data_IF_886504857539
#
_entry.id   IF_886504857539
#
_cell.length_a   1.000
_cell.length_b   1.000
_cell.length_c   1.000
_cell.angle_alpha   90.00
_cell.angle_beta   90.00
_cell.angle_gamma   90.00
#
_symmetry.space_group_name_H-M   'P 1'
#
loop_
_entity.id
_entity.type
_entity.pdbx_description
1 polymer ?
#
# COMPACT_ATOMS: atom_id res chain seq x y z
N UNK A 1 -57.11 75.23 3.67
CA UNK A 1 -57.32 75.05 1.78
C UNK A 1 -55.54 74.36 1.54
N UNK A 2 -55.88 73.58 0.50
CA UNK A 2 -55.01 72.50 -0.04
C UNK A 2 -53.83 71.91 0.47
N UNK A 3 -53.90 70.81 0.61
CA UNK A 3 -54.25 69.50 -0.72
C UNK A 3 -52.55 69.00 -0.95
N UNK A 4 -52.41 67.69 -1.23
CA UNK A 4 -51.29 66.67 -1.41
C UNK A 4 -50.26 66.28 -0.79
N UNK A 5 -49.64 65.44 -0.91
CA UNK A 5 -50.12 63.93 -0.81
C UNK A 5 -48.96 63.27 -0.90
N UNK A 6 -49.15 61.37 -0.30
CA UNK A 6 -48.17 60.14 -1.04
C UNK A 6 -47.00 60.10 0.30
N UNK A 7 -47.21 58.91 0.55
CA UNK A 7 -45.95 57.50 0.70
C UNK A 7 -45.21 57.08 0.25
N UNK A 8 -44.12 56.45 0.27
CA UNK A 8 -43.72 55.83 1.66
C UNK A 8 -41.88 55.26 0.96
N UNK A 9 -41.66 54.58 2.10
CA UNK A 9 -40.58 53.35 2.17
C UNK A 9 -39.12 54.00 2.21
N UNK A 10 -38.61 52.96 2.88
CA UNK A 10 -37.03 52.22 3.20
C UNK A 10 -36.00 53.10 3.32
N UNK A 11 -34.82 52.84 4.42
CA UNK A 11 -33.91 51.63 4.48
C UNK A 11 -33.04 51.60 5.45
N UNK A 12 -32.48 50.09 6.29
CA UNK A 12 -31.98 49.79 6.16
C UNK A 12 -31.11 50.44 7.34
N UNK A 13 -30.78 50.28 8.41
CA UNK A 13 -29.26 49.73 9.39
C UNK A 13 -29.21 49.01 10.44
N UNK A 14 -28.23 48.10 9.81
CA UNK A 14 -27.77 46.91 10.89
C UNK A 14 -26.60 46.85 11.11
N UNK A 15 -25.66 47.35 11.53
CA UNK A 15 -24.59 47.14 12.50
C UNK A 15 -24.19 46.95 13.76
N UNK A 16 -24.24 45.61 14.58
CA UNK A 16 -23.21 45.87 15.91
C UNK A 16 -22.80 44.65 16.12
N UNK A 17 -21.55 44.69 15.62
CA UNK A 17 -20.39 43.75 16.40
C UNK A 17 -20.66 43.44 17.43
N UNK A 18 -20.67 42.67 18.54
CA UNK A 18 -20.52 41.81 19.56
C UNK A 18 -19.49 40.89 19.60
N UNK A 19 -18.27 41.15 19.80
CA UNK A 19 -16.93 40.54 20.20
C UNK A 19 -17.26 39.81 21.36
N UNK A 20 -17.55 38.18 21.38
CA UNK A 20 -17.12 37.36 22.04
C UNK A 20 -16.31 36.14 21.84
N UNK A 21 -14.94 36.56 22.30
CA UNK A 21 -14.06 35.14 22.43
C UNK A 21 -14.25 34.35 23.39
N UNK A 22 -15.13 33.30 23.54
CA UNK A 22 -15.04 32.13 23.81
C UNK A 22 -13.56 31.56 23.84
N UNK A 23 -12.88 31.91 24.88
CA UNK A 23 -11.62 30.75 25.32
C UNK A 23 -12.34 29.27 25.93
N UNK A 24 -13.02 28.60 24.67
CA UNK A 24 -12.83 27.28 25.31
C UNK A 24 -12.13 26.79 24.08
N UNK A 25 -10.56 25.84 24.99
CA UNK A 25 -9.66 24.76 24.85
C UNK A 25 -10.19 24.34 23.09
N UNK A 26 -10.03 24.83 21.91
CA UNK A 26 -9.73 23.78 20.84
C UNK A 26 -8.48 23.52 20.96
N UNK A 27 -8.31 22.33 21.19
CA UNK A 27 -7.17 21.59 20.28
C UNK A 27 -7.44 21.51 19.27
N UNK A 28 -6.53 22.86 18.54
CA UNK A 28 -6.28 22.53 17.49
C UNK A 28 -5.57 21.26 17.21
N UNK A 29 -6.38 20.22 16.60
CA UNK A 29 -4.49 19.18 16.29
C UNK A 29 -3.98 19.77 15.42
N UNK A 30 -2.85 19.93 15.59
CA UNK A 30 -1.55 20.54 14.63
C UNK A 30 -1.64 19.02 14.03
N UNK A 31 -1.95 19.01 13.15
CA UNK A 31 -1.25 17.93 11.81
C UNK A 31 -0.27 18.75 11.54
N UNK A 32 0.52 18.09 12.30
CA UNK A 32 1.67 18.82 11.73
C UNK A 32 2.27 18.33 10.19
N UNK A 33 2.04 18.33 8.95
CA UNK A 33 2.48 18.40 7.81
C UNK A 33 3.80 17.60 7.53
N UNK A 34 4.13 16.76 7.37
CA UNK A 34 6.01 16.32 6.72
C UNK A 34 6.57 17.06 6.05
N UNK A 35 7.67 18.22 6.03
CA UNK A 35 8.18 18.86 4.54
C UNK A 35 8.24 17.61 3.62
N UNK A 36 7.89 18.18 2.65
CA UNK A 36 8.16 17.96 1.41
C UNK A 36 9.29 16.76 0.62
N UNK A 37 10.25 17.36 1.19
CA UNK A 37 11.82 16.54 0.83
C UNK A 37 11.48 14.62 1.37
N UNK A 38 10.66 15.13 2.95
CA UNK A 38 11.05 13.90 3.90
C UNK A 38 9.41 13.20 3.18
N UNK A 39 8.61 13.67 3.10
CA UNK A 39 7.53 12.78 2.47
C UNK A 39 7.69 11.94 0.89
N UNK A 40 9.01 12.69 0.04
CA UNK A 40 9.14 11.97 -0.86
C UNK A 40 10.47 11.21 -0.34
N UNK A 41 11.45 11.04 0.39
CA UNK A 41 12.14 9.67 1.44
C UNK A 41 11.06 8.82 1.79
N UNK A 42 9.92 9.23 2.37
CA UNK A 42 9.35 8.17 3.13
C UNK A 42 8.30 7.75 1.89
N UNK A 43 8.03 7.77 0.74
CA UNK A 43 7.11 7.36 -0.17
C UNK A 43 8.42 6.86 -0.82
N UNK A 44 9.44 6.76 -1.38
CA UNK A 44 10.33 6.22 -2.16
C UNK A 44 10.73 4.65 -0.88
N UNK A 45 10.79 4.96 0.69
CA UNK A 45 11.04 3.74 1.15
C UNK A 45 9.95 2.72 0.95
N UNK A 46 8.89 3.33 1.21
CA UNK A 46 7.46 2.82 1.14
C UNK A 46 7.31 1.64 -0.19
N UNK A 47 7.26 2.29 -1.15
CA UNK A 47 6.99 2.18 -2.56
C UNK A 47 8.17 1.39 -2.92
N UNK A 48 9.45 1.42 -2.41
CA UNK A 48 10.45 -0.13 -2.49
C UNK A 48 9.97 -0.92 -1.65
N UNK A 49 9.56 -1.09 -0.71
CA UNK A 49 9.13 -2.09 0.21
C UNK A 49 7.70 -3.01 -0.44
N UNK A 50 6.82 -2.00 -1.07
CA UNK A 50 5.98 -2.63 -2.08
C UNK A 50 6.15 -3.63 -3.16
N UNK A 51 7.39 -3.00 -3.83
CA UNK A 51 7.83 -3.38 -5.09
C UNK A 51 8.83 -5.01 -4.55
N UNK A 52 9.44 -4.69 -3.52
CA UNK A 52 10.41 -5.95 -3.02
C UNK A 52 9.22 -7.15 -2.81
N UNK A 53 8.27 -7.05 -1.61
CA UNK A 53 7.73 -7.61 -0.96
C UNK A 53 6.06 -8.21 -1.51
N UNK A 54 6.12 -7.24 -2.70
CA UNK A 54 4.72 -7.96 -3.86
C UNK A 54 3.15 -7.99 -2.73
N UNK A 55 2.98 -7.41 -1.99
CA UNK A 55 1.88 -7.55 -0.82
C UNK A 55 0.65 -8.74 -1.27
N UNK A 56 0.18 -8.21 -2.78
CA UNK A 56 -0.58 -8.43 -3.65
C UNK A 56 -0.70 -9.77 -4.47
N UNK A 57 0.95 -10.18 -4.22
CA UNK A 57 0.99 -11.60 -4.95
C UNK A 57 1.28 -12.76 -4.31
N UNK A 58 0.84 -13.71 -4.31
CA UNK A 58 1.16 -14.91 -3.93
C UNK A 58 2.14 -16.14 -4.36
N UNK A 59 2.92 -16.26 -4.09
CA UNK A 59 3.76 -17.23 -4.33
C UNK A 59 3.36 -18.42 -4.72
N UNK A 60 3.62 -18.98 -5.90
CA UNK A 60 3.21 -20.62 -6.98
C UNK A 60 3.76 -20.08 -7.90
N UNK A 61 4.28 -21.88 -8.10
CA UNK A 61 4.53 -22.55 -9.05
C UNK A 61 6.09 -22.58 -8.93
N UNK A 62 6.82 -23.10 -10.00
CA UNK A 62 6.66 -22.39 -11.60
C UNK A 62 5.60 -24.01 -12.06
N UNK A 63 4.36 -23.42 -12.65
CA UNK A 63 3.56 -24.13 -13.23
C UNK A 63 4.17 -24.51 -14.79
N UNK A 64 3.48 -26.06 -15.30
CA UNK A 64 3.10 -26.83 -14.62
C UNK A 64 3.54 -27.52 -13.85
N UNK A 65 3.18 -28.16 -12.60
CA UNK A 65 3.40 -27.93 -11.08
C UNK A 65 3.18 -29.70 -10.95
N UNK A 66 3.85 -30.75 -11.15
CA UNK A 66 3.84 -32.10 -10.64
C UNK A 66 4.31 -31.77 -8.92
N UNK A 67 3.31 -32.40 -8.04
CA UNK A 67 3.76 -32.57 -6.87
C UNK A 67 4.63 -33.76 -6.46
N UNK A 68 4.61 -34.78 -7.28
CA UNK A 68 5.25 -35.72 -7.27
C UNK A 68 7.23 -35.13 -7.51
N UNK A 69 7.81 -33.95 -8.25
CA UNK A 69 8.63 -33.56 -8.62
C UNK A 69 8.79 -32.17 -7.67
N UNK A 70 8.42 -31.44 -7.01
CA UNK A 70 8.66 -30.71 -6.48
C UNK A 70 7.68 -30.62 -4.81
N UNK A 71 8.43 -30.58 -3.32
CA UNK A 71 7.89 -30.85 -2.57
C UNK A 71 7.98 -29.28 -1.85
N UNK A 72 7.17 -28.52 -1.80
CA UNK A 72 7.01 -26.94 -1.24
C UNK A 72 6.94 -26.20 -1.93
N UNK A 73 7.00 -26.05 -3.17
CA UNK A 73 6.56 -24.71 -4.18
C UNK A 73 5.58 -23.92 -4.65
N UNK A 74 4.19 -24.70 -3.65
CA UNK A 74 2.79 -23.99 -3.57
C UNK A 74 1.89 -24.03 -2.60
N UNK A 75 2.43 -23.39 -1.19
CA UNK A 75 1.40 -23.53 -0.15
C UNK A 75 -0.20 -23.18 -0.27
N UNK A 76 -0.55 -22.65 -1.42
CA UNK A 76 -1.83 -21.63 -1.87
C UNK A 76 -2.37 -22.65 -2.78
N UNK A 77 -1.73 -23.54 -3.63
CA UNK A 77 -2.36 -24.17 -5.17
C UNK A 77 -3.78 -25.08 -4.39
N UNK A 78 -3.94 -25.38 -4.00
CA UNK A 78 -5.65 -26.04 -3.72
C UNK A 78 -6.51 -25.04 -3.41
N UNK A 79 -5.80 -23.82 -2.84
CA UNK A 79 -6.88 -22.40 -2.61
C UNK A 79 -7.23 -21.88 -4.27
N UNK A 80 -5.88 -21.48 -5.17
CA UNK A 80 -6.22 -21.22 -6.41
C UNK A 80 -6.18 -22.43 -7.35
N UNK A 81 -6.69 -23.32 -7.48
CA UNK A 81 -7.69 -24.45 -7.65
C UNK A 81 -8.98 -24.09 -7.78
N UNK A 82 -9.35 -24.29 -6.30
CA UNK A 82 -11.00 -24.15 -5.86
C UNK A 82 -11.59 -22.69 -6.63
N UNK A 83 -10.86 -21.63 -6.43
CA UNK A 83 -10.82 -20.35 -6.96
C UNK A 83 -10.45 -20.09 -8.51
N UNK A 84 -10.57 -21.35 -9.16
CA UNK A 84 -10.33 -20.96 -10.56
C UNK A 84 -8.96 -20.92 -11.08
N UNK A 85 -8.16 -20.21 -10.63
CA UNK A 85 -7.12 -20.12 -11.33
C UNK A 85 -6.16 -20.88 -11.64
N UNK A 86 -6.54 -22.68 -10.58
CA UNK A 86 -5.12 -23.48 -11.41
C UNK A 86 -6.52 -24.55 -11.86
N UNK A 87 -6.09 -25.60 -12.76
CA UNK A 87 -6.56 -26.58 -13.51
C UNK A 87 -5.82 -27.55 -12.32
N UNK A 88 -6.68 -28.90 -12.25
CA UNK A 88 -6.11 -29.93 -11.63
C UNK A 88 -6.34 -31.28 -12.10
N UNK A 89 -5.43 -32.53 -12.34
CA UNK A 89 -4.87 -33.15 -12.83
C UNK A 89 -4.40 -34.06 -11.99
N UNK A 90 -5.13 -35.42 -11.61
CA UNK A 90 -4.78 -36.53 -11.01
C UNK A 90 -4.25 -37.24 -11.83
N UNK A 91 -2.97 -37.97 -11.95
CA UNK A 91 -2.78 -39.17 -12.80
C UNK A 91 -2.32 -40.27 -11.94
N UNK A 92 -2.52 -41.19 -11.83
CA UNK A 92 -1.91 -42.91 -11.16
C UNK A 92 -3.47 -43.33 -10.60
N UNK A 93 -3.25 -45.01 -9.98
CA UNK A 93 -4.25 -45.91 -9.56
C UNK A 93 -4.40 -44.98 -7.72
N UNK A 94 -5.64 -45.53 -7.18
CA UNK A 94 -6.19 -45.42 -6.17
C UNK A 94 -4.58 -44.99 -4.70
N UNK A 95 -3.73 -45.92 -5.26
CA UNK A 95 -2.51 -46.06 -4.34
C UNK A 95 -0.88 -45.04 -4.38
N UNK A 96 -1.35 -44.19 -5.42
CA UNK A 96 0.37 -43.64 -6.13
C UNK A 96 -0.14 -42.70 -6.87
N UNK A 97 -1.39 -41.59 -6.83
CA UNK A 97 -1.97 -40.80 -7.74
C UNK A 97 -0.70 -39.57 -7.37
N UNK A 98 -0.51 -39.02 -8.68
CA UNK A 98 0.24 -37.74 -8.61
C UNK A 98 -0.90 -36.50 -8.73
N UNK A 99 -0.54 -35.22 -8.34
CA UNK A 99 -1.36 -34.20 -8.41
C UNK A 99 -0.47 -33.63 -9.55
N UNK A 100 -1.13 -33.04 -10.66
CA UNK A 100 -0.81 -31.98 -11.32
C UNK A 100 -1.48 -30.35 -11.26
N UNK A 101 -0.83 -28.93 -11.00
CA UNK A 101 -1.58 -28.36 -11.53
C UNK A 101 -1.13 -27.57 -12.52
N UNK A 102 -2.05 -27.14 -13.73
CA UNK A 102 -1.76 -26.18 -14.82
C UNK A 102 -2.63 -24.62 -14.59
N UNK A 103 -2.33 -24.11 -15.30
CA UNK A 103 -2.62 -22.51 -14.98
C UNK A 103 -4.17 -22.84 -16.47
N UNK A 104 -5.33 -22.27 -15.95
CA UNK A 104 -6.10 -21.99 -16.08
C UNK A 104 -5.95 -20.31 -17.10
N UNK A 105 -7.21 -19.79 -17.99
CA UNK A 105 -6.94 -18.61 -18.38
C UNK A 105 -6.74 -17.81 -17.77
N UNK A 106 -8.03 -17.88 -16.71
CA UNK A 106 -7.83 -16.93 -15.73
C UNK A 106 -6.49 -17.05 -15.09
N UNK A 107 -5.75 -17.91 -14.62
CA UNK A 107 -4.56 -17.85 -13.79
C UNK A 107 -3.33 -17.21 -15.06
N UNK A 108 -3.65 -17.72 -15.72
CA UNK A 108 -3.00 -17.32 -17.00
C UNK A 108 -2.28 -15.61 -17.18
N UNK A 109 -4.01 -15.24 -17.10
CA UNK A 109 -4.06 -13.44 -16.56
C UNK A 109 -3.14 -12.66 -15.62
N UNK A 110 -2.99 -13.18 -14.15
CA UNK A 110 -2.06 -13.05 -13.00
C UNK A 110 -0.82 -13.61 -12.76
N UNK A 111 -0.71 -14.61 -13.69
CA UNK A 111 1.04 -15.50 -13.49
C UNK A 111 1.90 -14.57 -13.96
N UNK A 112 2.86 -14.27 -12.96
CA UNK A 112 4.50 -13.64 -13.44
C UNK A 112 5.45 -14.76 -12.92
N UNK A 113 6.25 -14.72 -13.97
CA UNK A 113 7.42 -15.61 -13.70
C UNK A 113 8.62 -14.67 -13.82
N UNK A 114 8.54 -13.68 -14.26
CA UNK A 114 10.32 -12.27 -14.68
C UNK A 114 9.39 -11.15 -13.80
N UNK A 115 10.81 -10.71 -13.20
CA UNK A 115 10.40 -9.46 -12.79
C UNK A 115 9.98 -8.79 -13.43
N UNK A 116 9.12 -7.79 -12.94
CA UNK A 116 8.75 -6.34 -13.81
C UNK A 116 9.72 -4.67 -13.63
N UNK A 117 8.97 -4.38 -14.42
CA UNK A 117 10.25 -2.81 -14.80
C UNK A 117 10.25 -2.40 -13.07
N UNK A 118 9.36 -2.26 -12.39
CA UNK A 118 9.58 -1.75 -11.09
C UNK A 118 10.56 -2.15 -10.48
N UNK A 119 10.61 -3.47 -9.87
CA UNK A 119 11.78 -4.18 -9.45
C UNK A 119 12.93 -4.40 -10.23
N UNK A 120 13.21 -4.41 -11.24
CA UNK A 120 14.25 -4.12 -12.00
C UNK A 120 15.10 -2.34 -11.86
N UNK A 121 13.99 -1.72 -11.94
CA UNK A 121 14.36 -0.12 -11.42
C UNK A 121 15.04 -0.08 -9.99
N UNK A 122 14.72 -1.04 -9.18
CA UNK A 122 14.63 -1.06 -7.84
C UNK A 122 16.12 -1.96 -7.80
N UNK A 123 16.30 -2.88 -8.15
CA UNK A 123 17.91 -3.45 -8.55
C UNK A 123 18.71 -2.86 -8.80
N UNK A 124 18.51 -2.25 -9.95
CA UNK A 124 19.45 -0.84 -10.47
C UNK A 124 19.98 0.26 -9.78
N UNK A 125 18.65 0.66 -8.99
CA UNK A 125 18.85 1.70 -8.01
C UNK A 125 19.47 1.56 -7.10
N UNK A 126 19.52 -0.22 -6.27
CA UNK A 126 20.53 -0.68 -5.21
C UNK A 126 21.90 -0.72 -5.47
N UNK A 127 22.22 -1.20 -6.86
CA UNK A 127 23.71 -1.38 -7.62
C UNK A 127 24.37 0.10 -7.50
N UNK A 128 23.34 0.94 -7.79
CA UNK A 128 24.07 2.30 -8.14
C UNK A 128 24.67 2.59 -6.82
N UNK A 129 23.77 2.39 -6.05
CA UNK A 129 23.90 2.75 -4.05
C UNK A 129 24.95 2.32 -3.88
N UNK A 130 25.02 0.87 -3.79
CA UNK A 130 25.98 0.27 -3.33
C UNK A 130 27.28 -0.20 -4.17
N UNK A 131 27.34 0.96 -5.17
CA UNK A 131 28.85 1.16 -5.62
C UNK A 131 29.12 0.01 -6.88
N UNK A 132 27.78 -0.31 -7.29
CA UNK A 132 27.88 -1.38 -8.42
C UNK A 132 27.48 -1.37 -9.47
N UNK A 133 27.29 0.01 -9.79
CA UNK A 133 26.34 0.78 -11.21
C UNK A 133 26.47 -0.25 -12.79
N UNK A 134 27.46 -0.61 -13.11
CA UNK A 134 27.59 -1.28 -13.77
C UNK A 134 27.35 -2.58 -13.95
N UNK A 135 27.07 -3.13 -12.62
CA UNK A 135 26.19 -4.85 -12.76
C UNK A 135 25.50 -5.19 -13.33
N UNK A 136 25.05 -6.21 -14.20
CA UNK A 136 23.82 -6.89 -14.67
C UNK A 136 22.79 -7.42 -13.59
N UNK A 137 21.51 -6.81 -13.38
CA UNK A 137 20.96 -8.30 -12.49
C UNK A 137 20.72 -9.43 -12.94
N UNK A 138 21.50 -10.44 -11.82
CA UNK A 138 20.45 -12.02 -11.94
C UNK A 138 19.05 -12.09 -12.25
N UNK A 139 19.03 -12.26 -13.39
CA UNK A 139 17.44 -12.18 -13.98
C UNK A 139 17.26 -14.15 -13.37
N UNK A 140 17.47 -14.66 -12.97
CA UNK A 140 17.33 -16.20 -12.62
C UNK A 140 16.76 -16.04 -11.31
N UNK A 141 17.74 -15.67 -10.31
CA UNK A 141 17.75 -14.85 -8.84
C UNK A 141 16.25 -14.23 -8.37
N UNK A 142 15.83 -13.53 -9.37
CA UNK A 142 14.83 -12.43 -9.88
C UNK A 142 13.37 -12.81 -10.46
N UNK A 143 13.70 -14.32 -11.08
CA UNK A 143 12.54 -14.93 -11.37
C UNK A 143 11.88 -16.15 -10.25
N UNK A 144 10.77 -15.27 -10.03
CA UNK A 144 10.00 -15.38 -9.05
C UNK A 144 8.51 -15.97 -9.32
N UNK A 145 8.03 -17.32 -9.70
CA UNK A 145 6.74 -17.67 -9.86
C UNK A 145 5.77 -17.03 -8.95
N UNK A 146 4.67 -16.41 -9.30
CA UNK A 146 3.65 -16.14 -8.47
C UNK A 146 2.51 -15.54 -8.98
N UNK A 147 1.49 -15.54 -8.81
CA UNK A 147 0.00 -15.14 -8.82
C UNK A 147 -0.59 -13.65 -8.43
N UNK A 148 -0.02 -12.59 -9.22
CA UNK A 148 -0.53 -11.17 -9.11
C UNK A 148 -1.64 -10.10 -9.42
N UNK A 149 -2.28 -10.27 -7.95
CA UNK A 149 -3.50 -9.64 -8.42
C UNK A 149 -3.82 -7.46 -8.53
N UNK A 150 -2.81 -7.25 -8.38
CA UNK A 150 -2.56 -6.13 -8.03
C UNK A 150 -1.22 -5.10 -7.76
N UNK A 151 -1.23 -4.18 -6.93
CA UNK A 151 0.17 -3.44 -6.45
C UNK A 151 -0.40 -2.44 -5.79
N UNK A 152 0.50 -2.37 -4.13
CA UNK A 152 -0.08 -1.67 -3.53
C UNK A 152 1.07 -0.56 -3.31
N UNK A 153 0.70 0.78 -3.32
CA UNK A 153 1.71 1.87 -3.19
C UNK A 153 1.43 2.83 -1.90
N UNK A 154 2.38 3.68 -2.03
CA UNK A 154 2.22 4.77 -1.24
C UNK A 154 1.28 5.44 -1.40
N UNK A 155 0.22 5.74 -0.92
CA UNK A 155 -0.87 7.65 -1.22
C UNK A 155 -0.71 8.77 -0.56
N UNK A 156 -0.40 8.54 0.77
CA UNK A 156 -0.04 9.96 1.85
C UNK A 156 0.61 9.63 3.44
N UNK A 157 1.20 10.48 3.41
CA UNK A 157 0.88 10.63 4.77
C UNK A 157 -0.15 11.63 5.32
N UNK A 158 -0.94 10.61 6.38
CA UNK A 158 -2.25 11.44 7.16
C UNK A 158 -1.96 12.68 8.33
N UNK A 159 -1.13 11.80 8.91
CA UNK A 159 -0.51 12.51 10.14
C UNK A 159 1.35 12.21 10.62
N UNK A 160 1.45 12.95 11.43
CA UNK A 160 3.01 13.32 11.81
C UNK A 160 3.42 12.89 13.39
N UNK A 161 3.92 12.18 14.15
CA UNK A 161 4.68 13.00 15.56
C UNK A 161 5.96 13.76 15.58
N UNK A 162 5.81 14.56 16.18
CA UNK A 162 7.56 14.98 16.25
C UNK A 162 8.42 14.13 16.37
N UNK A 163 9.88 14.72 15.91
CA UNK A 163 10.58 14.10 15.84
C UNK A 163 11.47 14.15 17.77
N UNK A 164 11.92 12.96 17.70
CA UNK A 164 12.34 12.85 19.43
C UNK A 164 13.69 12.69 19.49
N UNK A 165 14.38 12.51 20.51
CA UNK A 165 16.05 12.30 20.71
C UNK A 165 15.88 10.85 21.85
N UNK A 166 16.11 10.04 20.99
CA UNK A 166 16.06 8.75 22.29
C UNK A 166 18.20 8.08 22.49
N UNK A 167 18.75 8.77 23.38
CA UNK A 167 20.24 8.72 23.47
C UNK A 167 21.03 9.51 21.97
N UNK A 168 21.52 8.57 21.13
CA UNK A 168 22.13 9.25 20.06
C UNK A 168 21.21 9.38 18.83
N UNK A 169 19.90 8.58 18.73
CA UNK A 169 19.17 8.41 17.81
C UNK A 169 18.40 9.79 17.63
N UNK A 170 17.74 9.90 16.52
CA UNK A 170 16.54 10.59 16.64
C UNK A 170 15.26 10.28 15.42
N UNK A 171 14.51 9.44 15.88
CA UNK A 171 13.31 8.96 15.17
C UNK A 171 11.92 10.01 15.02
N UNK A 172 11.33 9.61 13.87
CA UNK A 172 10.16 10.50 13.73
C UNK A 172 9.19 9.43 13.09
N UNK A 173 7.74 9.29 13.66
CA UNK A 173 6.46 8.85 13.14
C UNK A 173 5.77 9.23 12.60
N UNK A 174 5.32 8.84 11.34
CA UNK A 174 3.82 8.87 10.79
C UNK A 174 2.82 8.21 10.55
N UNK A 175 1.68 8.48 10.32
CA UNK A 175 0.94 7.58 9.48
C UNK A 175 0.42 7.85 8.17
N UNK A 176 0.94 6.36 7.74
CA UNK A 176 0.96 6.38 6.15
C UNK A 176 -0.59 5.78 5.76
N UNK A 177 -1.41 6.11 4.46
CA UNK A 177 -2.18 5.95 4.06
C UNK A 177 -1.86 4.65 2.78
N UNK A 178 -2.30 3.75 2.53
CA UNK A 178 -1.62 3.15 1.18
C UNK A 178 -2.68 2.80 0.02
N UNK A 179 -2.40 2.75 -1.34
CA UNK A 179 -3.39 2.16 -2.26
C UNK A 179 -2.68 1.19 -2.97
N UNK A 180 -4.03 0.36 -2.61
CA UNK A 180 -3.77 -0.76 -3.74
C UNK A 180 -4.99 -0.55 -4.85
N UNK A 181 -3.53 -1.12 -6.29
CA UNK A 181 -4.02 -0.49 -7.66
C UNK A 181 -4.21 -1.76 -8.53
N UNK A 182 -5.68 -2.05 -8.68
CA UNK A 182 -5.94 -3.07 -9.68
C UNK A 182 -5.45 -3.32 -10.88
N UNK A 183 -4.53 -3.71 -11.12
CA UNK A 183 -3.81 -4.03 -12.33
C UNK A 183 -4.02 -5.03 -13.10
N UNK A 184 -5.11 -6.14 -12.87
CA UNK A 184 -5.51 -7.55 -13.03
C UNK A 184 -7.00 -7.46 -13.53
N UNK A 185 -7.81 -6.43 -12.83
CA UNK A 185 -9.53 -6.65 -13.21
C UNK A 185 -9.64 -7.23 -11.91
N UNK A 186 -8.93 -8.27 -11.36
CA UNK A 186 -9.43 -9.28 -10.43
C UNK A 186 -9.40 -9.08 -8.93
N UNK A 187 -8.87 -7.74 -8.56
CA UNK A 187 -8.31 -7.50 -7.16
C UNK A 187 -9.60 -7.34 -6.00
N UNK A 188 -10.89 -6.95 -6.61
CA UNK A 188 -12.04 -6.88 -5.88
C UNK A 188 -13.36 -8.01 -6.12
N UNK A 189 -12.49 -9.47 -7.00
CA UNK A 189 -13.52 -10.33 -7.73
C UNK A 189 -13.42 -10.92 -6.15
N UNK A 190 -14.88 -12.07 -5.59
CA UNK A 190 -15.02 -12.60 -4.93
C UNK A 190 -13.73 -13.47 -4.66
N UNK A 191 -13.21 -14.04 -5.95
CA UNK A 191 -12.63 -15.85 -5.49
C UNK A 191 -11.59 -15.31 -5.10
N UNK A 192 -10.67 -13.88 -5.33
CA UNK A 192 -9.61 -13.29 -5.12
C UNK A 192 -9.86 -13.04 -3.46
N UNK A 193 -10.79 -12.69 -2.72
CA UNK A 193 -11.20 -12.26 -1.46
C UNK A 193 -10.69 -14.14 -0.65
N UNK A 194 -11.18 -15.02 -1.15
CA UNK A 194 -11.47 -16.22 -0.66
C UNK A 194 -9.31 -16.71 -0.45
N UNK A 195 -8.58 -16.22 -1.14
CA UNK A 195 -7.01 -16.16 -1.14
C UNK A 195 -6.69 -15.77 -0.16
N UNK A 196 -7.23 -14.73 0.75
CA UNK A 196 -6.68 -14.15 1.98
C UNK A 196 -5.73 -13.24 1.91
N UNK A 197 -5.67 -12.59 0.37
CA UNK A 197 -4.93 -11.34 0.46
C UNK A 197 -5.31 -10.03 1.48
N UNK A 198 -4.15 -9.70 1.48
CA UNK A 198 -4.13 -7.95 2.52
C UNK A 198 -5.12 -6.93 1.55
N UNK A 199 -6.50 -7.09 1.08
CA UNK A 199 -7.21 -6.21 0.64
C UNK A 199 -7.65 -5.26 0.89
N UNK A 200 -8.00 -3.98 0.70
CA UNK A 200 -8.53 -2.42 1.57
C UNK A 200 -10.04 -3.12 1.20
N UNK A 201 -11.15 -2.53 1.85
CA UNK A 201 -12.44 -2.03 1.38
C UNK A 201 -12.56 -1.19 -0.36
N UNK A 202 -13.73 -2.46 -0.35
CA UNK A 202 -14.02 -2.25 -1.97
C UNK A 202 -14.17 -0.57 -2.12
N UNK A 203 -13.80 0.62 -2.92
CA UNK A 203 -13.66 1.87 -3.33
C UNK A 203 -15.31 1.81 -3.73
N UNK A 204 -15.67 2.78 -3.67
CA UNK A 204 -17.02 3.43 -4.42
C UNK A 204 -16.25 3.95 -5.74
N UNK A 205 -16.95 4.14 -6.77
CA UNK A 205 -16.86 4.10 -8.35
C UNK A 205 -15.58 5.54 -8.48
N UNK A 206 -14.80 5.41 -8.57
CA UNK A 206 -13.78 6.83 -8.84
C UNK A 206 -13.05 7.39 -8.13
N UNK A 207 -13.49 6.10 -6.84
CA UNK A 207 -12.39 6.63 -5.87
C UNK A 207 -10.94 5.51 -5.78
N UNK A 208 -10.09 5.59 -4.98
CA UNK A 208 -8.99 5.12 -4.93
C UNK A 208 -9.45 4.00 -3.65
N UNK A 209 -9.01 2.70 -3.87
CA UNK A 209 -8.98 1.89 -2.90
C UNK A 209 -7.44 1.72 -1.97
N UNK A 210 -8.25 2.47 -0.56
CA UNK A 210 -6.90 3.14 0.14
C UNK A 210 -7.27 1.74 1.64
N UNK A 211 -6.08 1.46 2.18
CA UNK A 211 -5.59 0.91 3.53
C UNK A 211 -6.20 1.85 4.37
N UNK A 212 -6.66 1.14 5.42
CA UNK A 212 -6.61 2.01 6.87
C UNK A 212 -5.52 2.22 6.83
N UNK A 213 -5.33 3.80 7.39
CA UNK A 213 -3.72 4.43 8.14
C UNK A 213 -3.04 3.45 8.57
N UNK A 214 -1.57 3.13 8.88
CA UNK A 214 -0.49 2.38 9.37
C UNK A 214 0.38 3.38 9.99
N UNK A 215 0.84 3.35 10.82
CA UNK A 215 2.08 3.47 11.53
C UNK A 215 3.20 3.17 11.49
N UNK A 216 4.20 3.91 10.70
CA UNK A 216 5.43 3.98 10.73
C UNK A 216 6.41 4.83 11.10
N UNK A 217 7.70 4.15 11.47
CA UNK A 217 8.82 5.25 12.10
C UNK A 217 9.95 4.78 11.63
N UNK A 218 10.95 5.96 11.88
CA UNK A 218 12.10 6.42 11.12
C UNK A 218 12.95 7.04 11.84
N UNK A 219 13.96 6.52 11.72
CA UNK A 219 15.83 6.88 12.42
C UNK A 219 15.73 8.16 11.15
N UNK A 220 15.92 9.41 11.92
CA UNK A 220 17.02 10.38 11.05
C UNK A 220 18.36 10.22 11.54
N UNK A 221 19.43 9.83 10.10
CA UNK A 221 20.13 9.78 10.52
C UNK A 221 20.97 11.19 10.18
N UNK A 222 22.50 11.12 11.04
CA UNK A 222 23.24 12.48 10.70
C UNK A 222 22.90 13.31 9.38
N UNK A 223 23.16 12.47 8.22
CA UNK A 223 22.91 13.25 7.05
C UNK A 223 22.01 13.62 6.38
N UNK A 224 20.79 13.42 7.46
CA UNK A 224 18.80 13.78 6.88
C UNK A 224 18.48 12.65 6.74
N UNK A 225 19.06 11.31 6.21
CA UNK A 225 18.51 10.42 5.34
C UNK A 225 17.58 9.12 6.07
N UNK A 226 16.63 8.66 5.90
CA UNK A 226 15.66 8.05 7.01
C UNK A 226 15.70 6.71 6.41
N UNK A 227 16.05 6.11 7.74
CA UNK A 227 15.58 3.95 7.68
C UNK A 227 14.52 3.79 8.41
N UNK A 228 14.05 2.95 8.08
CA UNK A 228 12.88 2.42 9.06
C UNK A 228 13.43 1.87 9.95
N UNK A 229 12.12 1.89 11.20
CA UNK A 229 12.39 1.68 12.89
C UNK A 229 10.81 1.39 13.20
N UNK A 230 11.19 0.08 14.31
CA UNK A 230 9.93 -0.74 14.38
C UNK A 230 9.35 0.35 16.24
N UNK A 231 10.37 1.27 16.62
CA UNK A 231 10.20 2.16 17.40
C UNK A 231 8.59 3.03 18.13
N UNK A 232 8.23 2.63 18.72
CA UNK A 232 6.57 3.47 18.97
C UNK A 232 6.26 4.56 19.76
N UNK A 233 7.00 5.58 19.92
CA UNK A 233 6.62 6.73 21.37
C UNK A 233 5.09 7.32 20.66
N UNK A 234 4.97 8.51 22.03
CA UNK A 234 3.77 9.15 22.06
C UNK A 234 2.45 8.38 21.78
N UNK A 235 1.45 9.23 21.17
CA UNK A 235 0.28 8.78 21.37
C UNK A 235 0.20 7.43 20.10
N UNK A 236 1.20 6.61 19.87
CA UNK A 236 0.98 5.58 19.47
C UNK A 236 1.74 4.16 19.23
N UNK A 237 2.14 4.50 20.83
CA UNK A 237 3.19 3.50 21.31
C UNK A 237 2.25 2.00 21.11
N UNK A 238 0.90 1.98 21.42
CA UNK A 238 0.50 1.08 21.23
C UNK A 238 -0.34 0.54 20.65
N UNK A 239 -0.48 1.52 19.28
CA UNK A 239 -1.46 1.34 17.76
C UNK A 239 -0.46 0.19 16.89
N UNK A 240 -1.30 -0.61 16.52
CA UNK A 240 0.20 -1.62 15.52
C UNK A 240 0.46 -0.76 14.22
#
# INVERSE_FOLDING_TARGET
MHTHELHPRLARSMVRAALYVVLLGGVAACTRSVPSAQEAAIRSIVDEGFVANEPLCIAAGPFPLDSAAVRGTCDKCQALYEQGFLARTISGDDSFGSVSYDLTDLGRRVYRTKADAALLALVRRRLKVNGRPGETPDMDALAKPRMCFGQTRFHAVVDSLAPVTMGAYRVFSVKVVNEARDTSGLLFDPRTRALGLPLPEVPKPGKPALYPPGVMSFDINPDGSLDTDDMRYGRWVNEP
#
